data_IF_959529980238
#
_entry.id   IF_959529980238
#
_cell.length_a   1.000
_cell.length_b   1.000
_cell.length_c   1.000
_cell.angle_alpha   90.00
_cell.angle_beta   90.00
_cell.angle_gamma   90.00
#
_symmetry.space_group_name_H-M   'P 1'
#
loop_
_entity.id
_entity.type
_entity.pdbx_description
1 polymer ?
#
# COMPACT_ATOMS: atom_id res chain seq x y z
N UNK A 1 -10.40 20.06 -1.74
CA UNK A 1 -9.71 19.45 -1.11
C UNK A 1 -8.19 18.75 -1.24
N UNK A 2 -7.39 19.27 -0.66
CA UNK A 2 -5.75 18.54 -0.85
C UNK A 2 -5.75 16.95 -0.82
N UNK A 3 -5.48 16.24 -1.61
CA UNK A 3 -5.17 14.92 -2.49
C UNK A 3 -4.74 14.15 -0.78
N UNK A 4 -5.63 13.38 -1.03
CA UNK A 4 -5.02 12.05 0.09
C UNK A 4 -4.16 11.12 0.24
N UNK A 5 -3.11 11.38 -1.21
CA UNK A 5 -2.07 10.61 -1.20
C UNK A 5 -0.47 10.60 -0.66
N UNK A 6 -0.92 11.75 0.64
CA UNK A 6 0.51 12.10 1.04
C UNK A 6 1.16 11.09 2.17
N UNK A 7 1.92 10.25 1.84
CA UNK A 7 2.52 9.65 2.81
C UNK A 7 3.03 10.19 3.73
N UNK A 8 3.32 11.22 3.41
CA UNK A 8 4.03 12.57 4.56
C UNK A 8 2.52 12.67 6.21
N UNK A 9 1.46 12.35 5.51
CA UNK A 9 0.51 12.68 7.25
C UNK A 9 0.73 11.01 8.12
N UNK A 10 1.34 10.11 7.40
CA UNK A 10 1.85 8.62 8.75
C UNK A 10 2.58 9.17 9.89
N UNK A 11 2.01 9.18 10.93
CA UNK A 11 2.36 8.97 12.31
C UNK A 11 2.58 7.35 12.95
N UNK A 12 2.63 6.56 11.85
CA UNK A 12 3.10 5.32 12.47
C UNK A 12 2.13 4.42 13.45
N UNK A 13 1.08 4.96 13.48
CA UNK A 13 0.38 4.41 14.37
C UNK A 13 0.16 2.82 14.48
N UNK A 14 0.20 2.12 13.31
CA UNK A 14 0.07 0.82 12.94
C UNK A 14 -1.35 0.49 12.62
N UNK A 15 -2.41 0.78 13.04
CA UNK A 15 -3.51 0.83 12.76
C UNK A 15 -3.83 0.08 11.73
N UNK A 16 -3.55 0.12 10.04
CA UNK A 16 -2.93 -0.55 9.12
C UNK A 16 -2.67 -1.66 9.03
N UNK A 17 -2.33 -1.93 9.48
CA UNK A 17 -1.08 -3.43 10.11
C UNK A 17 -1.79 -4.42 10.42
N UNK A 18 -2.44 -3.74 11.95
CA UNK A 18 -3.50 -4.75 12.55
C UNK A 18 -5.15 -5.22 12.29
N UNK A 19 -5.02 -4.50 10.73
CA UNK A 19 -5.69 -4.89 9.74
C UNK A 19 -5.99 -5.69 9.34
N UNK A 20 -4.51 -5.89 8.74
CA UNK A 20 -3.89 -6.20 6.97
C UNK A 20 -3.93 -7.54 7.07
N UNK A 21 -4.86 -8.18 6.11
CA UNK A 21 -5.02 -9.56 6.53
C UNK A 21 -3.81 -10.36 5.94
N UNK A 22 -2.81 -9.84 5.39
CA UNK A 22 -1.49 -10.45 4.79
C UNK A 22 -0.20 -9.85 6.05
N UNK A 23 -0.49 -9.56 6.81
CA UNK A 23 0.36 -8.53 7.74
C UNK A 23 1.07 -9.88 8.10
N UNK A 24 0.97 -11.21 8.57
CA UNK A 24 2.16 -12.42 9.03
C UNK A 24 2.53 -12.34 7.99
N UNK A 25 2.41 -12.39 6.73
CA UNK A 25 2.98 -12.47 5.34
C UNK A 25 4.42 -11.64 5.18
N UNK A 26 4.74 -10.73 6.20
CA UNK A 26 5.88 -10.02 5.71
C UNK A 26 5.85 -8.52 5.50
N UNK A 27 4.22 -8.19 4.53
CA UNK A 27 3.74 -6.92 4.46
C UNK A 27 2.89 -6.05 5.88
N UNK A 28 3.69 -5.13 5.84
CA UNK A 28 3.73 -4.39 7.21
C UNK A 28 3.19 -2.47 6.56
N UNK A 29 2.11 -2.63 6.58
CA UNK A 29 1.09 -0.97 5.70
C UNK A 29 1.88 0.41 6.58
N UNK A 30 2.15 0.34 7.57
CA UNK A 30 2.98 1.10 8.03
C UNK A 30 4.38 1.63 8.24
N UNK A 31 5.12 0.39 8.32
CA UNK A 31 6.33 0.35 7.68
C UNK A 31 6.64 0.88 6.00
N UNK A 32 5.90 0.14 5.26
CA UNK A 32 6.32 -0.03 4.10
C UNK A 32 5.94 1.72 3.81
N UNK A 33 4.58 2.51 3.96
CA UNK A 33 4.67 4.27 4.31
C UNK A 33 5.59 4.99 4.04
N UNK A 34 5.72 4.61 5.92
CA UNK A 34 7.03 4.93 6.08
C UNK A 34 8.83 5.03 5.04
N UNK A 35 8.97 4.01 4.58
CA UNK A 35 9.70 4.01 3.48
C UNK A 35 9.24 4.51 2.36
N UNK A 36 8.45 4.87 1.77
CA UNK A 36 8.11 5.29 0.72
C UNK A 36 8.20 6.74 0.35
N UNK A 37 7.61 6.78 2.06
CA UNK A 37 7.84 8.98 2.97
C UNK A 37 9.32 8.95 2.78
N UNK A 38 9.99 8.32 2.99
CA UNK A 38 11.89 8.71 2.81
C UNK A 38 12.36 7.98 1.43
N UNK A 39 11.49 8.10 0.60
CA UNK A 39 12.62 7.83 -0.58
C UNK A 39 13.06 5.94 -1.22
N UNK A 40 12.86 5.82 -0.20
CA UNK A 40 13.98 4.42 -0.12
C UNK A 40 13.14 3.81 -1.19
N UNK A 41 11.72 3.39 -1.75
CA UNK A 41 11.16 2.69 -2.59
C UNK A 41 10.69 1.53 -2.02
N UNK A 42 9.78 1.19 -2.70
CA UNK A 42 8.89 -0.18 -2.53
C UNK A 42 9.50 -1.88 -2.46
N UNK A 43 9.97 -2.68 -1.73
CA UNK A 43 10.57 -3.89 -1.95
C UNK A 43 9.42 -4.94 -2.76
N UNK A 44 9.49 -5.75 -2.90
CA UNK A 44 9.00 -7.24 -2.90
C UNK A 44 7.86 -7.34 -2.00
N UNK A 45 7.66 -7.10 -1.17
CA UNK A 45 6.74 -7.24 -0.57
C UNK A 45 5.19 -6.25 -0.23
N UNK A 46 5.52 -5.15 -1.38
CA UNK A 46 4.57 -4.05 -2.27
C UNK A 46 3.69 -5.06 -2.85
N UNK A 47 4.10 -6.03 -3.73
CA UNK A 47 2.86 -7.44 -4.52
C UNK A 47 2.66 -8.04 -3.43
N UNK A 48 2.85 -8.19 -2.28
CA UNK A 48 2.06 -9.12 -0.97
C UNK A 48 0.42 -8.60 -0.58
N UNK A 49 0.42 -6.85 -0.77
CA UNK A 49 -0.74 -6.35 -0.76
C UNK A 49 -2.27 -6.51 -2.03
N UNK A 50 -2.88 -6.63 -1.11
CA UNK A 50 -4.28 -7.45 -2.03
C UNK A 50 -5.15 -6.24 -2.00
N UNK A 51 -4.62 -4.96 -1.98
CA UNK A 51 -5.33 -3.93 -2.75
C UNK A 51 -7.10 -3.60 -2.02
N UNK A 52 -7.13 -4.47 -1.18
CA UNK A 52 -8.30 -4.09 -0.43
C UNK A 52 -8.91 -3.44 0.35
N UNK A 53 -8.46 -2.29 0.71
CA UNK A 53 -8.90 -1.11 1.14
C UNK A 53 -8.69 -1.32 2.76
N UNK A 54 -9.06 -2.53 3.06
CA UNK A 54 -9.18 -2.44 4.94
C UNK A 54 -8.25 -1.60 5.19
N UNK A 55 -7.17 -0.98 5.03
CA UNK A 55 -6.26 -0.05 5.91
C UNK A 55 -6.87 1.26 5.90
N UNK A 56 -7.93 1.55 5.06
CA UNK A 56 -8.15 3.18 4.66
C UNK A 56 -8.91 2.98 6.18
N UNK A 57 -10.00 2.36 6.17
CA UNK A 57 -11.03 2.12 7.20
C UNK A 57 -10.73 2.47 8.52
N UNK A 58 -9.74 2.09 8.40
CA UNK A 58 -9.05 2.15 10.16
C UNK A 58 -8.12 3.32 10.01
N UNK A 59 -7.66 4.62 9.50
CA UNK A 59 -6.52 4.58 9.41
C UNK A 59 -6.96 6.68 9.74
N UNK A 60 -6.62 6.67 11.07
CA UNK A 60 -6.87 8.13 11.59
C UNK A 60 -6.61 9.29 10.79
N UNK A 61 -5.50 9.73 9.46
CA UNK A 61 -4.94 10.18 8.97
C UNK A 61 -5.26 10.35 7.54
N UNK A 62 -6.35 9.13 7.72
CA UNK A 62 -6.78 9.21 5.92
C UNK A 62 -6.04 8.55 4.65
N UNK A 63 -5.36 8.18 4.97
CA UNK A 63 -4.02 7.67 3.85
C UNK A 63 -4.22 6.68 3.22
N UNK A 64 -3.89 7.14 1.60
CA UNK A 64 -4.83 5.98 0.67
C UNK A 64 -3.62 5.30 0.28
N UNK A 65 -3.29 4.08 1.26
CA UNK A 65 -2.37 3.23 1.14
C UNK A 65 -2.12 2.44 -0.19
N UNK A 66 -3.39 1.95 -0.45
CA UNK A 66 -3.66 1.15 -1.81
C UNK A 66 -3.02 1.64 -2.68
N UNK A 67 -3.43 3.47 -3.12
CA UNK A 67 -3.10 3.86 -4.10
C UNK A 67 -1.70 4.20 -3.94
N UNK A 68 -1.11 3.91 -2.90
CA UNK A 68 0.63 4.21 -2.99
C UNK A 68 1.06 3.10 -3.41
N UNK A 69 0.55 1.63 -3.02
CA UNK A 69 0.91 0.42 -3.35
C UNK A 69 0.41 0.50 -4.90
N UNK A 70 -0.40 1.23 -5.47
CA UNK A 70 -0.18 1.31 -6.88
C UNK A 70 0.42 1.50 -8.03
N UNK A 71 1.32 2.99 -7.13
CA UNK A 71 1.77 4.06 -7.94
C UNK A 71 3.20 3.37 -7.68
N UNK A 72 3.70 2.30 -6.56
CA UNK A 72 4.96 1.44 -6.21
C UNK A 72 4.99 0.75 -7.64
N UNK A 73 3.88 -0.50 -7.48
CA UNK A 73 4.32 -1.02 -8.34
C UNK A 73 4.26 -0.63 -10.09
N UNK A 74 3.44 0.63 -10.29
CA UNK A 74 3.63 0.95 -11.91
C UNK A 74 5.52 1.61 -12.29
N UNK A 75 5.99 1.84 -11.19
CA UNK A 75 7.59 2.25 -10.91
C UNK A 75 8.36 1.07 -10.83
N UNK A 76 7.96 0.15 -10.57
CA UNK A 76 8.29 -1.18 -10.97
C UNK A 76 7.71 -1.89 -12.27
N UNK A 77 8.34 -1.33 -13.70
CA UNK A 77 8.15 -1.19 -14.63
C UNK A 77 8.97 -2.92 -15.02
N UNK A 78 8.96 -3.62 -14.14
CA UNK A 78 9.31 -5.39 -14.28
C UNK A 78 8.07 -6.41 -14.22
N UNK A 79 7.08 -5.80 -14.04
CA UNK A 79 6.20 -6.67 -13.30
C UNK A 79 4.67 -6.33 -13.91
N UNK A 80 3.96 -7.33 -13.98
CA UNK A 80 2.63 -6.51 -14.16
C UNK A 80 1.84 -5.90 -13.43
N UNK A 81 1.27 -4.74 -12.93
CA UNK A 81 0.20 -4.08 -12.42
C UNK A 81 -0.68 -4.43 -11.79
N UNK A 82 -0.81 -5.24 -10.82
CA UNK A 82 -1.93 -5.86 -9.84
C UNK A 82 -2.43 -7.24 -10.62
N UNK A 83 -2.59 -8.44 -9.74
CA UNK A 83 -2.61 -9.63 -10.03
C UNK A 83 -3.26 -10.00 -11.55
N UNK A 84 -2.82 -11.24 -12.10
CA UNK A 84 -3.46 -11.72 -13.35
C UNK A 84 -4.77 -12.40 -12.67
N UNK A 85 -5.76 -11.30 -11.90
CA UNK A 85 -7.48 -12.10 -11.74
C UNK A 85 -7.90 -11.92 -12.99
N UNK A 86 -8.64 -13.43 -12.84
CA UNK A 86 -8.99 -14.18 -13.95
C UNK A 86 -10.14 -13.17 -14.89
N UNK A 87 -10.44 -11.87 -15.04
CA UNK A 87 -11.29 -11.13 -15.64
C UNK A 87 -10.23 -9.69 -16.82
N UNK A 88 -9.45 -10.42 -17.07
CA UNK A 88 -9.19 -9.72 -18.34
C UNK A 88 -9.29 -10.07 -19.90
N UNK A 89 -10.26 -10.86 -19.93
CA UNK A 89 -11.10 -11.03 -21.19
C UNK A 89 -11.92 -10.47 -21.45
N UNK A 90 -12.27 -9.25 -21.49
CA UNK A 90 -13.04 -8.55 -22.61
C UNK A 90 -12.95 -7.68 -22.68
#
# INVERSE_FOLDING_TARGET
>A
MPDRLTEDYCYKCGGCTSICPVSGSGFKPHKFIAEVALGIGSGAEVWRCLTCRECMEVCPQGVNIPEVVRSERVNDLAVPVAHKGIFQSL
#
